data_IF_960819859050
#
_entry.id   IF_960819859050
#
_cell.length_a   1.000
_cell.length_b   1.000
_cell.length_c   1.000
_cell.angle_alpha   90.00
_cell.angle_beta   90.00
_cell.angle_gamma   90.00
#
_symmetry.space_group_name_H-M   'P 1'
#
loop_
_entity.id
_entity.type
_entity.pdbx_description
1 polymer ?
#
# COMPACT_ATOMS: atom_id res chain seq x y z
N UNK A 1 25.91 -2.40 -8.33
CA UNK A 1 24.73 -2.18 -7.13
C UNK A 1 23.70 -1.52 -7.49
N UNK A 2 22.80 -2.57 -8.05
CA UNK A 2 21.81 -2.24 -8.22
C UNK A 2 20.74 -1.34 -8.08
N UNK A 3 20.67 0.03 -8.14
CA UNK A 3 19.45 0.92 -7.66
C UNK A 3 18.26 0.18 -7.60
N UNK A 4 17.17 0.00 -6.37
CA UNK A 4 16.37 -0.38 -6.28
C UNK A 4 15.14 0.90 -6.98
N UNK A 5 14.99 0.77 -8.17
CA UNK A 5 13.84 1.79 -8.65
C UNK A 5 13.05 1.50 -7.82
N UNK A 6 12.96 3.11 -7.36
CA UNK A 6 11.75 3.59 -6.84
C UNK A 6 10.41 2.43 -6.69
N UNK A 7 9.72 1.95 -5.94
CA UNK A 7 8.51 1.46 -6.80
C UNK A 7 7.96 2.59 -6.71
N UNK A 8 7.23 2.74 -7.50
CA UNK A 8 6.32 4.68 -8.11
C UNK A 8 5.22 4.34 -7.80
N UNK A 9 4.80 3.54 -6.64
CA UNK A 9 3.98 3.98 -6.18
C UNK A 9 3.14 4.41 -5.04
N UNK A 10 1.92 5.26 -5.10
CA UNK A 10 1.42 5.36 -3.73
C UNK A 10 0.83 4.56 -2.68
N UNK A 11 1.71 5.51 -1.77
CA UNK A 11 1.64 4.68 -0.19
C UNK A 11 0.21 4.80 0.35
N UNK A 12 -0.36 3.59 0.97
CA UNK A 12 -1.82 3.68 1.55
C UNK A 12 -1.63 3.19 3.02
N UNK A 13 -2.37 3.14 3.89
CA UNK A 13 -3.06 1.94 4.74
C UNK A 13 -4.31 1.53 4.69
N UNK A 14 -3.97 0.40 5.00
CA UNK A 14 -5.14 -0.67 5.05
C UNK A 14 -5.77 -0.52 6.13
N UNK A 15 -6.81 -0.44 6.36
CA UNK A 15 -7.58 -0.43 8.04
C UNK A 15 -8.65 -1.71 7.85
N UNK A 16 -8.48 -2.23 8.48
CA UNK A 16 -9.03 -3.23 8.88
C UNK A 16 -9.63 -3.21 10.59
N UNK A 17 -10.86 -4.12 10.80
CA UNK A 17 -11.71 -4.16 12.31
C UNK A 17 -10.60 -4.68 13.32
N UNK A 18 -9.37 -5.27 13.08
CA UNK A 18 -8.57 -5.07 14.23
C UNK A 18 -7.28 -4.93 13.47
N UNK A 19 -7.11 -4.64 12.85
CA UNK A 19 -5.22 -4.42 12.26
C UNK A 19 -4.73 -3.17 11.17
N UNK A 20 -3.89 -2.29 11.00
CA UNK A 20 -4.02 -1.53 9.96
C UNK A 20 -2.59 -2.04 9.69
N UNK A 21 -3.01 -2.18 7.83
CA UNK A 21 -1.41 -2.78 7.16
C UNK A 21 -1.05 -1.77 6.28
N UNK A 22 0.33 -1.78 6.11
CA UNK A 22 0.86 -0.86 4.84
C UNK A 22 1.21 -1.28 3.29
N UNK A 23 0.28 -0.67 2.76
CA UNK A 23 0.45 -0.81 1.40
C UNK A 23 1.20 -0.12 0.35
N UNK A 24 1.35 -0.35 -1.33
CA UNK A 24 1.62 0.18 -2.07
C UNK A 24 0.57 -0.07 -3.15
N UNK A 25 0.21 1.33 -3.78
CA UNK A 25 -0.63 1.20 -5.11
C UNK A 25 -0.02 1.27 -6.37
N UNK A 26 0.50 0.58 -7.21
CA UNK A 26 1.24 0.83 -8.65
C UNK A 26 0.43 1.22 -9.59
N UNK A 27 1.45 1.79 -10.62
CA UNK A 27 1.11 2.63 -11.36
C UNK A 27 -0.05 2.17 -12.44
N UNK A 28 0.22 0.45 -12.55
CA UNK A 28 -0.89 -0.42 -13.02
C UNK A 28 -2.66 -0.99 -12.38
N UNK A 29 -2.79 0.04 -10.93
CA UNK A 29 -3.41 -0.15 -9.80
C UNK A 29 -3.62 -1.31 -9.50
N UNK A 30 -2.54 -1.96 -9.13
CA UNK A 30 -2.01 -3.54 -8.80
C UNK A 30 -1.96 -2.80 -6.94
N UNK A 31 -2.83 -3.43 -5.80
CA UNK A 31 -2.41 -3.33 -4.65
C UNK A 31 -1.45 -4.48 -4.28
N UNK A 32 -0.35 -4.02 -3.05
CA UNK A 32 0.80 -4.43 -2.85
C UNK A 32 0.34 -3.95 -1.48
N UNK A 33 -0.03 -5.00 -0.20
CA UNK A 33 0.02 -4.94 1.33
C UNK A 33 1.12 -5.72 1.73
N UNK A 34 1.82 -4.83 2.50
CA UNK A 34 3.01 -5.43 3.37
C UNK A 34 2.32 -5.99 4.68
N UNK A 35 2.16 -6.81 5.72
CA UNK A 35 1.78 -6.85 6.61
C UNK A 35 2.96 -6.63 7.99
N UNK A 36 2.91 -6.05 8.78
CA UNK A 36 3.80 -5.32 9.84
C UNK A 36 4.98 -6.61 10.50
N UNK A 37 4.34 -7.73 10.11
CA UNK A 37 5.09 -9.24 10.31
C UNK A 37 6.45 -9.13 9.31
N UNK A 38 6.12 -8.81 8.39
CA UNK A 38 7.61 -8.24 7.07
C UNK A 38 7.82 -10.10 6.42
N UNK A 39 6.72 -11.08 6.67
CA UNK A 39 6.29 -12.07 6.18
C UNK A 39 5.15 -12.70 5.33
N UNK A 40 4.44 -11.81 5.47
CA UNK A 40 3.37 -11.65 4.23
C UNK A 40 2.91 -10.61 3.04
N UNK A 41 3.16 -11.12 1.95
CA UNK A 41 2.92 -10.03 1.40
C UNK A 41 1.53 -10.37 0.41
N UNK A 42 0.53 -9.64 0.04
CA UNK A 42 -0.53 -10.34 -0.19
C UNK A 42 -0.59 -8.87 -1.59
N UNK A 43 -0.90 -9.83 -2.87
CA UNK A 43 -0.74 -8.77 -4.37
C UNK A 43 -2.28 -8.82 -4.38
N UNK A 44 -3.04 -7.69 -4.98
CA UNK A 44 -3.96 -7.89 -5.54
C UNK A 44 -4.28 -7.07 -6.72
N UNK A 45 -4.93 -7.49 -7.80
CA UNK A 45 -5.31 -6.82 -9.25
C UNK A 45 -5.19 -5.46 -8.64
N UNK A 46 -6.43 -4.71 -8.02
CA UNK A 46 -6.58 -3.71 -7.67
C UNK A 46 -6.83 -3.44 -6.11
N UNK A 47 -6.94 -2.14 -5.76
CA UNK A 47 -7.46 -1.93 -4.40
C UNK A 47 -8.58 -2.25 -4.15
N UNK A 48 -9.62 -2.31 -4.55
CA UNK A 48 -11.10 -3.28 -4.46
C UNK A 48 -11.12 -4.38 -4.28
N UNK A 49 -10.21 -4.95 -5.43
CA UNK A 49 -10.26 -6.78 -5.01
C UNK A 49 -9.42 -6.78 -3.41
N UNK A 50 -8.60 -6.24 -2.98
CA UNK A 50 -7.71 -6.72 -1.90
C UNK A 50 -8.83 -6.09 -0.87
N UNK A 51 -9.71 -4.93 -0.80
CA UNK A 51 -10.46 -5.15 -0.05
C UNK A 51 -11.78 -6.11 -0.29
N UNK A 52 -11.95 -6.51 -1.02
CA UNK A 52 -12.73 -7.24 -0.84
C UNK A 52 -12.34 -9.07 -0.59
N UNK A 53 -10.98 -9.60 -0.71
CA UNK A 53 -10.10 -10.39 -0.59
C UNK A 53 -10.00 -10.30 1.14
N UNK A 54 -9.82 -8.95 2.24
CA UNK A 54 -9.90 -9.00 3.28
C UNK A 54 -10.96 -9.11 4.18
N UNK A 55 -12.28 -8.99 3.01
CA UNK A 55 -13.48 -9.14 3.76
C UNK A 55 -14.26 -7.78 4.45
N UNK A 56 -13.84 -6.95 3.81
CA UNK A 56 -14.00 -5.28 4.41
C UNK A 56 -13.23 -4.39 5.10
N UNK A 57 -13.18 -3.19 4.98
CA UNK A 57 -11.91 -2.28 5.35
C UNK A 57 -11.99 -0.97 4.50
N UNK A 58 -11.23 0.19 4.83
CA UNK A 58 -11.17 0.95 4.18
C UNK A 58 -9.56 1.09 3.99
N UNK A 59 -8.93 2.06 3.13
CA UNK A 59 -8.07 2.68 2.63
C UNK A 59 -7.61 4.34 2.86
N UNK A 60 -6.68 4.36 3.52
CA UNK A 60 -6.58 6.02 3.89
C UNK A 60 -5.34 6.20 3.19
N UNK A 61 -5.07 7.30 2.15
CA UNK A 61 -4.02 7.67 1.22
C UNK A 61 -3.30 8.70 2.29
N UNK A 62 -2.05 8.51 2.76
CA UNK A 62 -1.28 9.82 3.58
C UNK A 62 -1.42 11.16 2.66
N UNK A 63 -1.43 11.84 3.03
CA UNK A 63 -1.17 13.59 1.92
C UNK A 63 0.51 13.29 1.79
N UNK A 64 1.14 13.60 0.79
CA UNK A 64 2.75 13.61 0.54
C UNK A 64 2.83 14.45 1.46
N UNK A 65 3.56 14.57 2.48
CA UNK A 65 4.15 15.58 3.25
C UNK A 65 4.67 17.09 1.59
N UNK A 66 4.46 18.15 1.73
CA UNK A 66 5.00 19.05 0.92
C UNK A 66 6.17 19.49 1.24
N UNK A 67 6.72 18.94 2.87
CA UNK A 67 7.95 19.18 3.32
C UNK A 67 9.58 18.49 2.18
N UNK A 68 8.98 17.56 1.69
CA UNK A 68 9.85 16.53 1.26
C UNK A 68 10.07 17.34 -0.64
N UNK A 69 9.76 17.87 -1.01
CA UNK A 69 9.55 18.73 -2.10
C UNK A 69 10.55 19.68 -2.46
N UNK A 70 11.37 20.09 -1.31
CA UNK A 70 12.01 21.60 -1.26
C UNK A 70 13.76 20.89 -0.41
N UNK A 71 14.08 19.79 -0.36
CA UNK A 71 15.78 19.58 -0.17
C UNK A 71 16.22 19.69 -1.75
#
# INVERSE_FOLDING_TARGET
MTALTYLIGRPFRLHLPHQVLDGWELADRQALVIDAGGHSLTAAATTADLLRGYGGGHLEWPEPDPAQHNQ
#
